data_IF_011289701968
#
_entry.id   IF_011289701968
#
_cell.length_a   1.000
_cell.length_b   1.000
_cell.length_c   1.000
_cell.angle_alpha   90.00
_cell.angle_beta   90.00
_cell.angle_gamma   90.00
#
_symmetry.space_group_name_H-M   'P 1'
#
loop_
_entity.id
_entity.type
_entity.pdbx_description
1 polymer ?
#
# COMPACT_ATOMS: atom_id res chain seq x y z
N UNK A 1 -45.72 2.57 -0.71
CA UNK A 1 -46.84 1.93 0.10
C UNK A 1 -46.58 1.02 1.35
N UNK A 2 -46.54 1.23 2.93
CA UNK A 2 -45.69 0.83 3.82
C UNK A 2 -47.40 -0.43 3.99
N UNK A 3 -46.90 -1.38 4.47
CA UNK A 3 -48.11 -2.23 5.04
C UNK A 3 -48.37 -1.68 6.86
N UNK A 4 -47.81 -0.99 7.36
CA UNK A 4 -47.42 -0.31 8.57
C UNK A 4 -47.47 1.19 8.43
N UNK A 5 -48.68 1.69 8.61
CA UNK A 5 -48.79 3.35 8.18
C UNK A 5 -47.33 3.92 9.75
N UNK A 6 -47.52 3.17 10.89
CA UNK A 6 -47.03 3.86 12.27
C UNK A 6 -45.42 3.58 11.77
N UNK A 7 -45.08 2.53 11.29
CA UNK A 7 -43.46 2.73 11.30
C UNK A 7 -43.35 3.57 10.51
N UNK A 8 -43.63 4.25 9.26
CA UNK A 8 -43.21 5.26 7.88
C UNK A 8 -42.33 6.28 9.24
N UNK A 9 -42.45 6.92 10.39
CA UNK A 9 -41.91 8.25 10.76
C UNK A 9 -40.12 7.14 11.63
N UNK A 10 -40.80 6.19 11.51
CA UNK A 10 -38.98 5.50 11.90
C UNK A 10 -38.08 5.90 10.71
N UNK A 11 -39.10 5.47 9.36
CA UNK A 11 -38.08 5.37 8.32
C UNK A 11 -38.10 6.48 8.05
N UNK A 12 -38.57 7.54 8.02
CA UNK A 12 -38.32 9.27 7.71
C UNK A 12 -37.24 9.51 8.53
N UNK A 13 -36.90 9.30 10.03
CA UNK A 13 -35.62 9.40 10.75
C UNK A 13 -34.84 8.63 10.14
N UNK A 14 -34.56 7.43 9.80
CA UNK A 14 -33.67 6.63 9.23
C UNK A 14 -33.22 7.27 7.92
N UNK A 15 -33.77 7.58 7.50
CA UNK A 15 -33.67 8.30 6.15
C UNK A 15 -33.03 9.27 6.10
N UNK A 16 -33.14 10.59 6.67
CA UNK A 16 -32.26 11.44 7.69
C UNK A 16 -31.00 11.07 7.95
N UNK A 17 -30.91 10.29 8.70
CA UNK A 17 -30.00 9.65 9.22
C UNK A 17 -28.94 9.39 7.87
N UNK A 18 -29.15 8.55 7.09
CA UNK A 18 -28.92 7.78 5.56
C UNK A 18 -28.60 9.33 5.02
N UNK A 19 -28.66 10.29 5.01
CA UNK A 19 -28.73 11.69 4.41
C UNK A 19 -27.32 12.23 5.07
N UNK A 20 -27.12 12.21 6.47
CA UNK A 20 -26.14 12.61 6.73
C UNK A 20 -25.21 11.67 7.08
N UNK A 21 -25.20 10.52 6.76
CA UNK A 21 -23.48 9.19 6.46
C UNK A 21 -23.37 9.76 4.92
N UNK A 22 -25.28 10.12 3.76
CA UNK A 22 -24.04 10.61 2.52
C UNK A 22 -23.32 11.56 2.59
N UNK A 23 -23.83 12.70 3.39
CA UNK A 23 -22.78 14.19 3.74
C UNK A 23 -21.49 13.96 4.14
N UNK A 24 -21.40 13.11 5.27
CA UNK A 24 -20.13 12.60 5.37
C UNK A 24 -18.98 12.12 4.66
N UNK A 25 -19.87 11.28 3.51
CA UNK A 25 -18.71 10.30 2.62
C UNK A 25 -18.76 11.18 1.58
N UNK A 26 -19.30 12.46 1.04
CA UNK A 26 -19.24 13.71 0.35
C UNK A 26 -18.02 14.41 1.06
N UNK A 27 -17.93 14.89 1.98
CA UNK A 27 -17.03 15.25 2.84
C UNK A 27 -15.99 15.03 3.08
N UNK A 28 -15.58 13.36 2.95
CA UNK A 28 -14.31 12.43 3.11
C UNK A 28 -14.08 12.39 1.57
N UNK A 29 -15.04 11.99 0.83
CA UNK A 29 -14.43 12.51 -0.93
C UNK A 29 -13.94 13.48 -0.92
N UNK A 30 -14.10 15.19 -0.62
CA UNK A 30 -13.61 16.14 -1.09
C UNK A 30 -12.25 16.42 -0.42
N UNK A 31 -12.02 15.85 1.05
CA UNK A 31 -11.07 15.95 1.94
C UNK A 31 -9.68 14.66 1.04
N UNK A 32 -10.31 14.04 0.84
CA UNK A 32 -9.03 13.19 -0.74
C UNK A 32 -9.03 14.00 -1.84
N UNK A 33 -9.56 14.85 -2.33
CA UNK A 33 -9.61 15.22 -3.67
C UNK A 33 -8.65 16.72 -3.08
N UNK A 34 -8.97 17.61 -2.39
CA UNK A 34 -8.46 18.46 -1.62
C UNK A 34 -6.76 18.25 -1.44
N UNK A 35 -7.02 17.42 -0.48
CA UNK A 35 -5.21 16.87 0.21
C UNK A 35 -4.33 16.50 -1.30
N UNK A 36 -5.44 16.11 -2.04
CA UNK A 36 -4.00 14.96 -3.46
C UNK A 36 -3.84 16.35 -4.40
N UNK A 37 -4.60 17.66 -4.61
CA UNK A 37 -4.36 18.57 -5.33
C UNK A 37 -2.96 19.47 -4.41
N UNK A 38 -3.00 19.34 -3.61
CA UNK A 38 -2.72 20.00 -2.47
C UNK A 38 -1.44 19.42 -2.00
N UNK A 39 -1.35 18.17 -2.26
CA UNK A 39 -0.16 17.58 -2.24
C UNK A 39 1.50 17.90 -1.53
N UNK A 40 2.03 18.61 -2.70
CA UNK A 40 3.27 19.07 -2.82
C UNK A 40 2.99 20.52 -1.35
N UNK A 41 2.52 21.44 -1.88
CA UNK A 41 2.13 22.06 -0.41
C UNK A 41 2.48 21.71 1.16
N UNK A 42 1.78 20.63 1.02
CA UNK A 42 1.31 19.41 1.81
C UNK A 42 1.76 18.20 2.56
N UNK A 43 3.29 18.18 1.40
CA UNK A 43 3.98 17.01 1.64
C UNK A 43 5.10 17.03 3.35
N UNK A 44 4.90 16.44 3.95
CA UNK A 44 5.91 15.92 4.84
C UNK A 44 7.20 15.30 4.32
N UNK A 45 8.65 15.81 4.60
CA UNK A 45 9.86 15.76 4.07
C UNK A 45 10.79 14.96 5.61
N UNK A 46 10.29 15.43 6.49
CA UNK A 46 11.06 14.40 7.42
C UNK A 46 10.97 13.22 7.15
N UNK A 47 10.02 12.28 7.20
CA UNK A 47 9.49 10.93 7.76
C UNK A 47 8.79 11.00 9.03
N UNK A 48 8.88 11.89 10.01
CA UNK A 48 7.98 11.99 10.61
C UNK A 48 6.98 12.63 11.43
N UNK A 49 5.70 13.37 10.72
CA UNK A 49 5.17 14.29 11.41
C UNK A 49 4.29 14.59 12.29
N UNK A 50 4.41 13.45 12.86
CA UNK A 50 3.27 13.08 14.22
C UNK A 50 4.37 13.02 15.74
N UNK A 51 5.90 12.56 15.19
CA UNK A 51 6.54 12.49 16.43
C UNK A 51 6.36 11.06 16.55
N UNK A 52 6.04 10.55 15.92
CA UNK A 52 5.70 8.48 16.11
C UNK A 52 6.61 7.77 16.96
N UNK A 53 6.04 6.99 17.01
CA UNK A 53 6.74 6.23 18.21
C UNK A 53 7.69 4.80 17.34
N UNK A 54 7.15 3.99 16.13
CA UNK A 54 7.29 3.01 15.71
C UNK A 54 8.04 3.01 14.06
N UNK A 55 8.69 2.18 13.61
CA UNK A 55 9.78 2.28 12.76
C UNK A 55 9.20 2.87 11.40
N UNK A 56 8.07 2.56 11.11
CA UNK A 56 7.36 3.07 9.71
C UNK A 56 7.87 4.50 9.72
N UNK A 57 7.71 5.85 11.01
CA UNK A 57 8.48 6.90 11.12
C UNK A 57 9.38 7.17 11.03
N UNK A 58 10.35 5.94 11.14
CA UNK A 58 11.86 6.28 10.48
C UNK A 58 12.20 6.03 9.06
N UNK A 59 11.29 6.03 8.82
CA UNK A 59 11.46 5.88 6.67
C UNK A 59 11.05 6.86 6.41
N UNK A 60 11.31 7.11 5.02
CA UNK A 60 11.62 8.68 4.28
C UNK A 60 10.06 8.74 3.40
N UNK A 61 9.24 10.33 3.54
CA UNK A 61 8.63 10.76 3.30
C UNK A 61 8.82 12.12 2.04
N UNK A 62 8.17 11.79 1.04
CA UNK A 62 7.56 10.75 0.44
C UNK A 62 8.73 9.35 0.49
N UNK A 63 8.09 8.02 0.24
CA UNK A 63 9.32 6.92 -0.50
C UNK A 63 9.64 7.48 -2.12
N UNK A 64 10.97 7.64 -2.41
CA UNK A 64 11.60 7.38 -3.70
C UNK A 64 10.75 6.70 -4.40
N UNK A 65 10.31 7.03 -5.86
CA UNK A 65 9.40 6.37 -6.29
C UNK A 65 10.18 5.43 -7.01
N UNK A 66 11.84 4.86 -6.89
CA UNK A 66 12.79 3.98 -6.85
C UNK A 66 12.98 3.36 -5.47
N UNK A 67 12.18 3.92 -4.45
CA UNK A 67 12.88 2.84 -3.37
C UNK A 67 11.74 1.63 -3.01
N UNK A 68 12.29 0.85 -3.73
CA UNK A 68 11.41 -1.06 -3.87
C UNK A 68 11.92 -1.25 -2.48
N UNK A 69 12.93 -0.70 -1.36
CA UNK A 69 12.78 -1.52 -0.16
C UNK A 69 12.49 -0.48 0.94
N UNK A 70 12.55 -1.02 2.27
CA UNK A 70 11.38 -0.23 3.37
C UNK A 70 12.95 0.30 3.49
N UNK A 71 14.31 -0.43 4.05
CA UNK A 71 15.09 -0.01 5.17
C UNK A 71 16.60 -0.08 4.59
N UNK A 72 17.52 0.90 4.47
CA UNK A 72 18.57 -0.05 3.63
C UNK A 72 19.88 -0.97 4.54
N UNK A 73 19.36 -0.49 6.21
CA UNK A 73 20.55 -1.69 6.55
C UNK A 73 18.88 -2.27 7.77
N UNK A 74 18.97 -3.32 7.95
CA UNK A 74 17.81 -3.82 8.87
C UNK A 74 17.92 -3.40 10.49
N UNK A 75 16.63 -2.29 10.89
CA UNK A 75 17.25 -1.74 12.18
C UNK A 75 16.73 -2.89 13.47
N UNK A 76 17.99 -2.75 13.93
CA UNK A 76 18.24 -3.28 15.51
C UNK A 76 17.13 -2.92 16.40
N UNK A 77 16.48 -3.89 16.68
CA UNK A 77 15.20 -3.50 18.03
C UNK A 77 15.10 -4.11 18.83
N UNK A 78 15.06 -3.24 20.33
CA UNK A 78 15.53 -3.69 21.50
C UNK A 78 14.06 -3.46 22.58
N UNK A 79 12.65 -2.96 21.67
CA UNK A 79 11.43 -2.76 22.36
C UNK A 79 11.01 -2.25 21.35
N UNK A 80 9.08 -2.75 21.74
CA UNK A 80 8.30 -2.22 20.64
C UNK A 80 8.01 -1.31 20.01
N UNK A 81 8.14 -0.29 21.29
CA UNK A 81 8.70 1.45 20.41
C UNK A 81 9.62 1.49 19.99
N UNK A 82 10.19 1.25 19.10
CA UNK A 82 11.34 1.23 18.41
C UNK A 82 12.45 2.35 18.14
N UNK A 83 11.40 2.91 17.78
CA UNK A 83 11.53 4.53 17.14
C UNK A 83 11.96 5.34 18.05
N UNK A 84 11.22 5.39 18.92
CA UNK A 84 11.21 6.39 20.04
C UNK A 84 11.67 5.98 20.85
N UNK A 85 12.94 4.86 20.91
CA UNK A 85 13.89 4.75 22.07
C UNK A 85 15.39 4.90 21.00
N UNK A 86 14.94 4.35 19.91
CA UNK A 86 16.02 4.90 18.62
C UNK A 86 16.16 6.42 19.22
N UNK A 87 15.23 7.51 18.76
CA UNK A 87 15.47 8.82 19.02
C UNK A 87 15.88 9.17 20.57
N UNK A 88 15.41 8.66 21.86
CA UNK A 88 16.12 8.56 22.95
C UNK A 88 17.35 8.56 23.20
N UNK A 89 18.18 7.54 22.78
CA UNK A 89 19.36 6.91 22.73
C UNK A 89 20.12 7.62 21.77
N UNK A 90 19.88 8.70 20.91
CA UNK A 90 20.06 9.73 19.64
C UNK A 90 20.82 8.49 18.40
N UNK A 91 20.34 7.92 17.90
CA UNK A 91 20.18 7.21 16.74
C UNK A 91 20.69 8.54 15.44
N UNK A 92 21.92 7.81 15.15
CA UNK A 92 22.25 8.25 14.21
C UNK A 92 21.88 7.65 12.57
N UNK A 93 21.89 7.80 11.74
CA UNK A 93 21.58 7.15 10.46
C UNK A 93 22.63 6.77 9.98
N UNK A 94 22.95 5.87 9.29
CA UNK A 94 23.98 5.51 8.93
C UNK A 94 24.27 5.93 7.43
N UNK A 95 24.63 6.15 6.42
CA UNK A 95 25.07 7.30 5.30
C UNK A 95 26.06 6.87 4.48
N UNK A 96 26.60 5.65 5.08
CA UNK A 96 27.67 4.84 3.96
C UNK A 96 27.43 3.39 4.36
N UNK A 97 28.50 2.16 3.87
CA UNK A 97 28.29 1.17 3.69
C UNK A 97 27.35 0.06 3.11
N UNK A 98 26.53 1.07 2.44
CA UNK A 98 25.34 0.51 1.26
C UNK A 98 25.77 -0.99 0.77
N UNK A 99 25.12 -2.02 1.17
CA UNK A 99 25.58 -3.23 0.06
C UNK A 99 24.16 -3.46 -0.89
N UNK A 100 24.39 -4.29 -1.87
CA UNK A 100 23.31 -4.46 -2.81
C UNK A 100 22.02 -5.28 -2.03
N UNK A 101 20.94 -4.80 -2.30
CA UNK A 101 19.54 -5.54 -1.81
C UNK A 101 18.90 -6.50 -2.97
N UNK A 102 18.68 -7.38 -2.49
CA UNK A 102 18.05 -8.24 -3.22
C UNK A 102 16.65 -7.87 -3.34
N UNK A 103 15.83 -8.35 -4.11
CA UNK A 103 14.44 -7.84 -4.08
C UNK A 103 13.63 -8.69 -5.07
N UNK A 104 12.24 -9.00 -4.78
CA UNK A 104 11.41 -10.01 -6.09
C UNK A 104 11.22 -8.26 -7.01
N UNK A 105 10.47 -9.32 -8.58
CA UNK A 105 10.32 -8.22 -9.62
C UNK A 105 9.14 -8.57 -9.22
N UNK A 106 8.03 -7.29 -9.67
CA UNK A 106 6.83 -7.24 -10.49
C UNK A 106 6.51 -8.31 -11.18
N UNK A 107 5.28 -9.49 -10.84
CA UNK A 107 4.10 -9.66 -11.62
C UNK A 107 3.26 -9.59 -12.06
N UNK A 108 2.56 -9.74 -13.78
CA UNK A 108 1.38 -10.05 -13.64
C UNK A 108 0.24 -11.21 -13.63
N UNK A 109 1.13 -12.34 -13.43
CA UNK A 109 0.49 -13.25 -12.66
C UNK A 109 -0.17 -13.51 -11.76
N UNK A 110 -0.45 -12.87 -10.68
CA UNK A 110 -1.49 -12.63 -9.78
C UNK A 110 -2.87 -12.35 -10.13
N UNK A 111 -2.82 -10.89 -11.12
CA UNK A 111 -3.99 -10.37 -12.01
C UNK A 111 -4.28 -11.52 -13.17
N UNK A 112 -3.46 -11.89 -13.79
CA UNK A 112 -3.85 -12.91 -14.87
C UNK A 112 -4.68 -14.49 -14.04
N UNK A 113 -4.60 -14.89 -13.36
CA UNK A 113 -4.65 -16.10 -12.30
C UNK A 113 -6.07 -15.31 -11.85
N UNK A 114 -6.52 -14.23 -11.36
CA UNK A 114 -7.61 -13.52 -10.69
C UNK A 114 -8.98 -13.34 -11.93
N UNK A 115 -7.93 -13.23 -13.53
CA UNK A 115 -9.34 -13.24 -14.36
C UNK A 115 -9.97 -14.50 -14.82
N UNK A 116 -8.90 -15.51 -14.63
CA UNK A 116 -9.34 -16.90 -14.76
C UNK A 116 -10.21 -17.16 -13.72
N UNK A 117 -9.94 -17.07 -12.81
CA UNK A 117 -10.97 -17.40 -11.27
C UNK A 117 -11.89 -16.76 -11.82
N UNK A 118 -11.98 -15.65 -11.81
CA UNK A 118 -13.40 -15.00 -12.30
C UNK A 118 -14.05 -15.58 -13.35
N UNK A 119 -13.39 -15.93 -14.57
CA UNK A 119 -14.19 -16.28 -15.78
C UNK A 119 -14.68 -17.65 -15.40
N UNK A 120 -14.22 -18.92 -14.66
CA UNK A 120 -14.63 -19.97 -13.76
C UNK A 120 -15.87 -19.88 -13.22
N UNK A 121 -15.47 -19.00 -12.11
CA UNK A 121 -16.84 -18.98 -11.15
C UNK A 121 -17.99 -18.08 -11.70
N UNK A 122 -17.78 -17.39 -13.01
CA UNK A 122 -18.92 -16.85 -13.58
C UNK A 122 -19.65 -17.72 -14.71
N UNK A 123 -19.01 -18.85 -15.02
CA UNK A 123 -18.98 -20.42 -15.73
C UNK A 123 -19.75 -20.98 -14.94
N UNK A 124 -19.53 -21.19 -13.57
CA UNK A 124 -20.30 -22.30 -12.53
C UNK A 124 -21.72 -21.66 -12.54
N UNK A 125 -21.77 -20.37 -12.07
CA UNK A 125 -23.05 -19.33 -11.46
C UNK A 125 -23.91 -20.24 -12.71
N UNK A 126 -23.54 -19.26 -13.96
CA UNK A 126 -24.72 -19.48 -15.07
C UNK A 126 -25.07 -20.97 -15.97
N UNK A 127 -24.06 -21.97 -15.08
CA UNK A 127 -24.30 -23.46 -15.38
C UNK A 127 -23.76 -23.67 -17.12
N UNK A 128 -22.82 -23.04 -17.45
CA UNK A 128 -22.39 -22.86 -18.27
C UNK A 128 -20.76 -23.85 -18.41
N UNK A 129 -20.82 -24.91 -18.01
CA UNK A 129 -20.12 -26.04 -18.08
C UNK A 129 -18.84 -26.15 -18.75
N UNK A 130 -18.98 -26.01 -20.24
CA UNK A 130 -18.31 -25.72 -20.83
C UNK A 130 -17.01 -24.63 -20.98
N UNK A 131 -17.65 -23.50 -20.28
CA UNK A 131 -16.70 -22.18 -19.86
C UNK A 131 -16.06 -22.49 -18.74
N UNK A 132 -16.64 -23.51 -17.91
CA UNK A 132 -15.66 -23.43 -16.32
C UNK A 132 -15.46 -24.61 -16.43
N UNK A 133 -15.21 -25.44 -17.52
CA UNK A 133 -13.91 -26.14 -17.06
C UNK A 133 -12.75 -25.62 -17.83
N UNK A 134 -13.36 -25.49 -19.09
CA UNK A 134 -11.50 -24.52 -19.92
C UNK A 134 -11.22 -23.36 -19.15
N UNK A 135 -12.05 -22.26 -18.09
CA UNK A 135 -11.38 -21.51 -17.50
C UNK A 135 -11.01 -21.98 -16.45
N UNK A 136 -11.71 -23.26 -15.83
CA UNK A 136 -10.55 -24.43 -14.67
C UNK A 136 -8.94 -24.93 -15.01
N UNK A 137 -9.08 -25.23 -16.63
CA UNK A 137 -8.07 -26.19 -17.18
C UNK A 137 -6.78 -25.01 -17.51
N UNK A 138 -7.48 -23.68 -17.94
CA UNK A 138 -6.41 -22.84 -18.18
C UNK A 138 -5.78 -21.75 -17.09
N UNK A 139 -6.46 -22.42 -15.91
CA UNK A 139 -6.13 -21.40 -14.82
C UNK A 139 -5.12 -22.22 -13.96
N UNK A 140 -5.22 -23.75 -14.08
CA UNK A 140 -3.99 -24.36 -13.13
C UNK A 140 -2.96 -24.57 -14.25
N UNK A 141 -3.39 -24.47 -16.05
CA UNK A 141 -1.78 -23.90 -16.79
C UNK A 141 -1.42 -23.43 -16.32
N UNK A 142 -1.65 -21.86 -16.27
CA UNK A 142 -1.32 -20.41 -16.20
C UNK A 142 -0.64 -20.45 -14.89
N UNK A 143 -1.04 -21.18 -13.61
CA UNK A 143 -0.44 -21.60 -12.49
C UNK A 143 0.68 -22.39 -12.46
N UNK A 144 0.62 -23.73 -12.95
CA UNK A 144 2.26 -24.29 -13.48
C UNK A 144 2.83 -23.49 -14.31
N UNK A 145 2.70 -23.19 -15.72
CA UNK A 145 3.73 -22.13 -16.20
C UNK A 145 4.22 -20.81 -15.03
N UNK A 146 3.57 -20.52 -14.57
CA UNK A 146 4.07 -19.29 -13.96
C UNK A 146 5.28 -19.64 -12.26
N UNK A 147 4.63 -20.79 -12.19
CA UNK A 147 5.71 -22.12 -11.27
C UNK A 147 7.15 -22.12 -11.50
N UNK A 148 7.21 -22.51 -12.72
CA UNK A 148 8.34 -22.39 -13.56
C UNK A 148 8.84 -21.28 -14.30
N UNK A 149 8.90 -19.76 -13.92
CA UNK A 149 9.33 -18.66 -13.96
C UNK A 149 9.97 -18.57 -12.84
N UNK A 150 11.89 -18.75 -13.27
CA UNK A 150 12.53 -18.83 -12.31
C UNK A 150 13.43 -17.47 -11.92
N UNK A 151 12.98 -16.17 -13.37
CA UNK A 151 13.62 -14.48 -13.40
C UNK A 151 12.61 -14.23 -12.50
N UNK A 152 12.55 -14.25 -10.98
CA UNK A 152 11.52 -13.79 -10.47
C UNK A 152 12.79 -12.52 -9.52
N UNK A 153 13.61 -12.14 -9.23
CA UNK A 153 14.49 -11.72 -8.30
C UNK A 153 15.51 -11.02 -9.22
N UNK A 154 15.40 -9.59 -8.36
CA UNK A 154 16.71 -8.76 -9.16
C UNK A 154 17.29 -7.74 -7.65
N UNK A 155 18.58 -7.20 -8.39
CA UNK A 155 19.44 -7.01 -7.08
C UNK A 155 19.30 -5.16 -7.41
N UNK A 156 19.53 -4.67 -6.52
CA UNK A 156 19.31 -3.06 -6.88
C UNK A 156 20.98 -3.10 -6.23
N UNK A 157 21.56 -2.38 -6.95
CA UNK A 157 22.76 -1.95 -6.66
C UNK A 157 23.19 -1.27 -5.74
N UNK A 158 24.69 -1.07 -5.00
CA UNK A 158 24.75 -0.62 -3.36
C UNK A 158 24.60 1.42 -4.18
N UNK A 159 25.26 1.69 -5.55
CA UNK A 159 25.29 2.75 -5.79
C UNK A 159 23.62 3.11 -5.66
N UNK A 160 23.26 2.87 -6.75
CA UNK A 160 21.41 3.49 -6.49
C UNK A 160 20.92 3.40 -5.37
N UNK A 161 21.28 2.52 -4.22
CA UNK A 161 20.79 2.25 -2.68
C UNK A 161 21.89 4.07 -2.26
N UNK A 162 22.52 3.99 -2.31
CA UNK A 162 23.68 5.82 -1.56
C UNK A 162 23.06 6.56 -1.78
N UNK A 163 22.70 6.77 -3.62
CA UNK A 163 22.30 8.15 -4.57
C UNK A 163 20.32 8.33 -3.54
N UNK A 164 20.44 6.93 -3.74
CA UNK A 164 18.19 7.34 -2.89
C UNK A 164 18.51 7.73 -1.50
N UNK A 165 19.29 7.56 -0.47
CA UNK A 165 19.91 7.83 0.88
C UNK A 165 20.07 9.24 0.69
N UNK A 166 21.32 9.36 0.04
CA UNK A 166 21.99 10.60 -0.07
C UNK A 166 20.71 11.81 -0.37
N UNK A 167 20.05 11.67 -1.34
CA UNK A 167 18.79 12.59 -1.72
C UNK A 167 18.19 12.87 -0.29
N UNK A 168 17.28 11.91 0.46
CA UNK A 168 17.23 11.62 1.59
C UNK A 168 17.99 12.43 2.83
N UNK A 169 19.19 12.37 2.78
CA UNK A 169 19.88 12.98 3.79
C UNK A 169 20.26 14.81 3.23
N UNK A 170 19.89 15.09 1.53
CA UNK A 170 19.97 16.44 1.57
C UNK A 170 18.82 17.58 1.77
N UNK A 171 17.36 16.55 1.59
CA UNK A 171 16.54 16.86 2.15
C UNK A 171 16.03 16.98 3.42
N UNK A 172 16.55 16.16 4.45
CA UNK A 172 16.31 16.77 5.68
C UNK A 172 17.43 17.85 6.13
N UNK A 173 18.34 18.05 5.37
CA UNK A 173 19.36 19.18 5.88
C UNK A 173 18.85 20.26 5.29
N UNK A 174 18.21 20.87 4.51
CA UNK A 174 17.40 21.59 4.07
C UNK A 174 16.20 21.67 5.39
N UNK A 175 15.85 20.99 5.84
CA UNK A 175 14.70 21.45 6.92
C UNK A 175 15.53 21.42 8.08
N UNK A 176 16.74 21.68 8.40
CA UNK A 176 17.56 22.56 9.80
C UNK A 176 18.05 23.84 9.33
#
# INVERSE_FOLDING_TARGET
HFDDASLQIWFEFAAFGAFLILLGIFSFIIQLVVSFRRRVSLADTTGDPWNGRTLEWSTSSPPPVYKVYNFAFTPIVHVSDAWYDMKKRGHIRPVAGFVPIHMPKNTGAGFVLAVLSMTCGFGMIWHMWPVAAAGFVTLIVAAIIHTFNYDRELDIPAESVLRTEDARTQLLASHV
#
